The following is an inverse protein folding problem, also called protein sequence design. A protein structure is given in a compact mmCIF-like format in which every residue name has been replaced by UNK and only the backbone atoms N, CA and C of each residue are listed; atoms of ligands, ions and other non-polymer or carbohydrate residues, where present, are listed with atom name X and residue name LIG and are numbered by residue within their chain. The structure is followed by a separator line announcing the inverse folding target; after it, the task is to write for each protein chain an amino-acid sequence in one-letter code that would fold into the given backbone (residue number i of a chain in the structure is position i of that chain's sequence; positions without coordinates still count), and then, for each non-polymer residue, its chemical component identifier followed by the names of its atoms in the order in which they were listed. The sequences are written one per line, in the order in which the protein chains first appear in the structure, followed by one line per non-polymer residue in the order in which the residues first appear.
data_IF_916872811709
#
_entry.id   IF_916872811709
#
_cell.length_a   1.000
_cell.length_b   1.000
_cell.length_c   1.000
_cell.angle_alpha   90.00
_cell.angle_beta   90.00
_cell.angle_gamma   90.00
#
_symmetry.space_group_name_H-M   'P 1'
#
loop_
_entity.id
_entity.type
_entity.pdbx_description
1 polymer ?
#
# COMPACT_ATOMS: atom_id res chain seq x y z
N UNK A 1 28.35 22.40 -20.91
CA UNK A 1 28.07 21.10 -21.21
C UNK A 1 27.76 19.98 -20.19
N UNK A 2 26.60 19.98 -19.27
CA UNK A 2 25.91 19.29 -18.49
C UNK A 2 25.43 18.03 -19.15
N UNK A 3 26.10 17.04 -19.27
CA UNK A 3 25.88 15.26 -19.26
C UNK A 3 24.77 15.17 -18.90
N UNK A 4 23.60 15.21 -19.53
CA UNK A 4 22.12 15.20 -19.35
C UNK A 4 21.95 13.32 -19.39
N UNK A 5 22.37 12.68 -18.62
CA UNK A 5 22.15 11.52 -18.59
C UNK A 5 20.42 11.01 -18.62
N UNK A 6 20.22 10.86 -19.59
CA UNK A 6 19.10 10.50 -20.35
C UNK A 6 18.35 9.07 -20.31
N UNK A 7 18.40 9.08 -18.81
CA UNK A 7 17.45 8.06 -18.64
C UNK A 7 15.74 8.65 -19.05
N UNK A 8 15.16 8.33 -19.98
CA UNK A 8 13.74 8.41 -20.22
C UNK A 8 12.51 7.98 -19.13
N UNK A 9 12.07 8.42 -18.51
CA UNK A 9 10.97 8.33 -17.73
C UNK A 9 10.51 7.12 -18.09
N UNK A 10 10.45 5.86 -17.35
CA UNK A 10 9.77 4.78 -17.36
C UNK A 10 8.22 5.41 -17.58
N UNK A 11 6.93 4.99 -18.24
CA UNK A 11 5.77 4.97 -18.37
C UNK A 11 5.19 3.53 -19.19
N UNK A 12 3.99 3.27 -18.16
CA UNK A 12 3.20 2.13 -18.54
C UNK A 12 2.73 1.98 -20.45
N UNK A 13 2.90 0.81 -20.57
CA UNK A 13 2.62 0.23 -22.13
C UNK A 13 1.49 0.47 -22.60
N UNK A 14 0.57 0.44 -21.52
CA UNK A 14 -0.52 -0.09 -21.95
C UNK A 14 -1.84 0.70 -20.77
N UNK A 15 -2.61 1.04 -21.47
CA UNK A 15 -4.20 1.60 -21.02
C UNK A 15 -4.42 0.90 -19.49
N UNK A 16 -4.23 -0.97 -19.97
CA UNK A 16 -4.51 -1.78 -19.17
C UNK A 16 -3.65 -1.44 -17.67
N UNK A 17 -2.14 -1.76 -18.39
CA UNK A 17 -1.48 -1.74 -17.08
C UNK A 17 -1.58 -0.60 -15.84
N UNK A 18 -2.37 0.96 -16.79
CA UNK A 18 -2.42 1.79 -15.20
C UNK A 18 -3.43 1.29 -14.81
N UNK A 19 -4.71 0.93 -15.65
CA UNK A 19 -5.41 0.94 -14.41
C UNK A 19 -5.44 -0.16 -13.45
N UNK A 20 -4.64 -1.10 -13.99
CA UNK A 20 -4.33 -2.26 -12.88
C UNK A 20 -3.43 -1.97 -11.78
N UNK A 21 -2.47 -1.25 -12.38
CA UNK A 21 -1.68 -0.71 -11.37
C UNK A 21 -2.25 0.16 -10.36
N UNK A 22 -3.44 1.23 -10.66
CA UNK A 22 -4.39 1.78 -9.95
C UNK A 22 -5.26 0.90 -8.83
N UNK A 23 -6.05 -0.03 -9.67
CA UNK A 23 -6.46 -1.27 -8.95
C UNK A 23 -5.60 -1.88 -7.87
N UNK A 24 -4.28 -2.29 -8.01
CA UNK A 24 -4.01 -3.00 -7.16
C UNK A 24 -3.69 -1.83 -6.05
N UNK A 25 -3.12 -0.84 -6.27
CA UNK A 25 -2.35 0.33 -5.33
C UNK A 25 -3.86 0.36 -4.27
N UNK A 26 -4.92 0.25 -4.78
CA UNK A 26 -5.95 0.88 -4.14
C UNK A 26 -6.94 -0.71 -3.46
N UNK A 27 -6.72 -1.85 -3.67
CA UNK A 27 -7.02 -3.15 -3.33
C UNK A 27 -5.89 -3.49 -2.87
N UNK A 28 -6.32 -4.21 -1.57
CA UNK A 28 -5.12 -4.73 -0.46
C UNK A 28 -5.68 -4.96 0.89
N UNK A 29 -4.42 -5.19 1.90
CA UNK A 29 -4.57 -5.18 3.23
C UNK A 29 -5.52 -4.86 4.08
N UNK A 30 -5.60 -3.10 3.57
CA UNK A 30 -6.56 -2.42 3.76
C UNK A 30 -8.15 -2.47 3.75
N UNK A 31 -8.56 -3.32 2.87
CA UNK A 31 -9.97 -3.94 2.95
C UNK A 31 -10.40 -5.13 3.28
N UNK A 32 -9.60 -5.75 3.41
CA UNK A 32 -9.64 -7.00 4.17
C UNK A 32 -9.35 -7.23 5.87
N UNK A 33 -8.46 -6.62 5.87
CA UNK A 33 -8.14 -6.82 7.47
C UNK A 33 -8.70 -5.39 8.08
N UNK A 34 -8.02 -4.59 7.79
CA UNK A 34 -8.05 -2.95 8.76
C UNK A 34 -9.77 -2.35 8.19
N UNK A 35 -9.82 -2.90 7.48
CA UNK A 35 -11.81 -1.97 7.09
C UNK A 35 -12.81 -2.92 8.26
N UNK A 36 -12.91 -4.22 8.21
CA UNK A 36 -13.51 -5.29 8.37
C UNK A 36 -13.65 -5.24 10.34
N UNK A 37 -12.32 -4.95 10.73
CA UNK A 37 -12.02 -4.91 11.90
C UNK A 37 -12.54 -3.35 12.66
N UNK A 38 -12.37 -2.32 11.73
CA UNK A 38 -12.65 -0.52 12.64
C UNK A 38 -14.14 -0.74 12.13
N UNK A 39 -15.04 -1.41 10.97
CA UNK A 39 -16.57 -1.39 10.79
C UNK A 39 -16.77 -1.85 12.20
N UNK A 40 -16.31 -3.18 12.68
CA UNK A 40 -17.10 -4.19 13.72
C UNK A 40 -16.53 -2.99 14.70
N UNK A 41 -15.98 -2.55 14.84
CA UNK A 41 -15.85 -1.61 16.10
C UNK A 41 -16.73 -0.39 16.07
N UNK A 42 -17.12 -0.23 15.37
CA UNK A 42 -17.42 1.52 14.96
C UNK A 42 -18.83 1.65 14.97
N UNK A 43 -19.59 0.53 14.61
CA UNK A 43 -21.25 -0.39 14.93
C UNK A 43 -21.78 0.10 13.34
N UNK A 44 -20.67 -0.58 12.74
CA UNK A 44 -21.33 -1.50 11.57
C UNK A 44 -21.83 -0.52 10.40
N UNK A 45 -23.06 -1.15 10.55
CA UNK A 45 -23.65 -0.58 9.03
C UNK A 45 -23.55 0.86 9.23
N UNK A 46 -24.06 1.47 10.51
CA UNK A 46 -24.28 2.97 10.79
C UNK A 46 -22.76 3.75 10.04
N UNK A 47 -21.91 3.05 10.70
CA UNK A 47 -20.36 3.30 9.79
C UNK A 47 -19.89 3.11 8.51
N UNK A 48 -20.54 2.13 8.20
CA UNK A 48 -20.75 1.80 6.66
C UNK A 48 -21.07 2.93 5.80
N UNK A 49 -22.02 3.71 6.17
CA UNK A 49 -22.97 4.60 5.37
C UNK A 49 -22.30 5.90 5.71
N UNK A 50 -21.50 6.58 6.93
CA UNK A 50 -20.52 7.70 6.53
C UNK A 50 -19.50 7.50 6.24
N UNK A 51 -19.04 5.97 6.36
CA UNK A 51 -17.58 5.66 5.41
C UNK A 51 -17.75 6.29 3.43
N UNK A 52 -18.90 5.67 3.06
CA UNK A 52 -19.00 5.70 2.19
C UNK A 52 -19.31 7.49 1.41
N UNK A 53 -20.46 7.88 2.14
CA UNK A 53 -20.40 9.18 2.01
C UNK A 53 -19.08 10.12 2.03
N UNK A 54 -18.10 9.69 3.09
CA UNK A 54 -16.79 10.42 2.99
C UNK A 54 -15.91 10.10 1.57
N UNK A 55 -16.01 8.76 1.41
CA UNK A 55 -15.27 8.41 -0.01
C UNK A 55 -15.84 9.00 -0.79
N UNK A 56 -16.69 9.43 -1.24
CA UNK A 56 -17.57 9.74 -2.13
C UNK A 56 -17.49 11.76 -2.21
N UNK A 57 -17.44 12.26 -1.03
CA UNK A 57 -17.29 13.81 -0.56
C UNK A 57 -16.46 14.02 -0.89
N UNK A 58 -15.01 13.02 -0.16
CA UNK A 58 -13.59 13.97 -0.21
C UNK A 58 -12.74 12.57 -0.11
N UNK A 59 -12.86 11.48 -0.42
CA UNK A 59 -11.67 10.67 -1.23
C UNK A 59 -11.64 10.87 -3.22
N UNK A 60 -12.75 10.45 -3.58
CA UNK A 60 -13.26 10.95 -4.97
C UNK A 60 -12.08 11.95 -5.48
N UNK A 61 -12.83 13.12 -4.83
CA UNK A 61 -12.13 14.36 -4.96
C UNK A 61 -10.96 14.53 -4.75
N UNK A 62 -10.02 14.08 -3.79
CA UNK A 62 -8.74 14.13 -3.39
C UNK A 62 -7.80 13.32 -4.31
N UNK A 63 -7.86 11.75 -4.79
CA UNK A 63 -7.67 10.89 -5.73
C UNK A 63 -7.81 11.68 -7.29
N UNK A 64 -8.88 12.22 -7.68
CA UNK A 64 -8.76 13.08 -8.87
C UNK A 64 -7.60 14.27 -8.90
N UNK A 65 -7.31 14.63 -7.85
CA UNK A 65 -6.62 16.00 -7.59
C UNK A 65 -4.96 15.37 -7.63
N UNK A 66 -4.54 14.06 -6.98
CA UNK A 66 -3.19 13.62 -7.68
C UNK A 66 -3.13 13.24 -8.58
N UNK A 67 -4.13 12.77 -8.92
CA UNK A 67 -3.72 11.91 -10.44
C UNK A 67 -4.23 13.34 -11.59
N UNK A 68 -4.68 14.15 -11.28
CA UNK A 68 -4.50 15.66 -12.18
C UNK A 68 -3.27 16.23 -12.05
N UNK A 69 -2.46 15.96 -10.57
CA UNK A 69 -0.99 17.02 -10.14
C UNK A 69 -0.03 16.07 -10.98
N UNK A 70 -0.14 14.85 -10.36
CA UNK A 70 1.35 13.94 -11.35
C UNK A 70 0.81 13.76 -12.81
N UNK A 71 -0.09 13.61 -13.55
CA UNK A 71 -0.12 13.74 -14.86
C UNK A 71 0.16 15.11 -15.36
N UNK A 72 0.26 16.18 -14.89
CA UNK A 72 0.08 17.38 -15.43
C UNK A 72 1.86 17.71 -15.22
N UNK A 73 2.27 16.96 -14.27
CA UNK A 73 3.94 17.27 -13.60
C UNK A 73 4.73 16.52 -14.44
N UNK A 74 4.13 15.13 -14.76
CA UNK A 74 5.17 14.36 -14.70
C UNK A 74 6.19 14.32 -14.24
N UNK A 75 6.17 14.11 -13.01
CA UNK A 75 7.26 14.30 -11.71
C UNK A 75 7.04 13.16 -10.37
N UNK A 76 8.26 12.88 -9.38
CA UNK A 76 7.67 12.42 -8.07
C UNK A 76 6.72 13.08 -7.74
N UNK A 77 6.17 12.94 -6.29
CA UNK A 77 5.37 13.85 -5.56
C UNK A 77 5.79 14.71 -4.71
N UNK A 78 7.25 15.07 -4.65
CA UNK A 78 7.91 16.14 -4.40
C UNK A 78 8.12 17.20 -5.36
N UNK A 79 8.85 16.56 -6.59
CA UNK A 79 8.95 17.49 -7.84
C UNK A 79 7.76 18.10 -8.19
N UNK A 80 6.20 17.36 -8.32
CA UNK A 80 5.39 17.80 -8.91
C UNK A 80 5.22 19.37 -8.47
N UNK A 81 4.52 19.16 -6.65
CA UNK A 81 4.34 20.83 -6.39
C UNK A 81 5.66 21.55 -6.68
N UNK A 82 7.04 21.61 -6.89
CA UNK A 82 7.33 21.81 -7.07
C UNK A 82 7.69 23.15 -8.61
N UNK A 83 7.75 21.60 -9.17
CA UNK A 83 6.90 22.32 -10.90
C UNK A 83 5.74 22.98 -11.32
N UNK A 84 5.16 22.38 -10.47
CA UNK A 84 3.62 23.56 -10.86
C UNK A 84 3.46 24.13 -9.89
N UNK A 85 3.98 24.68 -8.64
CA UNK A 85 3.57 26.34 -7.96
C UNK A 85 5.48 26.18 -7.97
N UNK A 86 6.37 26.77 -8.41
CA UNK A 86 7.93 27.11 -8.05
C UNK A 86 7.55 28.32 -6.81
N UNK A 87 8.49 28.11 -6.04
CA UNK A 87 8.53 29.77 -4.90
C UNK A 87 7.08 29.53 -4.26
N UNK A 88 6.46 28.25 -3.96
CA UNK A 88 5.62 28.53 -3.28
C UNK A 88 5.34 26.89 -2.06
N UNK A 89 5.50 27.06 -0.84
CA UNK A 89 5.94 25.88 0.04
C UNK A 89 4.58 24.93 -0.25
N UNK A 90 3.83 24.59 -1.04
CA UNK A 90 3.42 23.01 -1.55
C UNK A 90 4.11 22.29 -1.67
N UNK A 91 5.40 22.05 -1.69
CA UNK A 91 6.13 21.15 -1.73
C UNK A 91 6.17 20.01 -0.64
N UNK A 92 5.81 21.20 0.93
CA UNK A 92 5.67 20.25 1.93
C UNK A 92 4.38 19.11 2.10
N UNK A 93 3.26 19.36 0.75
CA UNK A 93 2.50 18.07 1.25
C UNK A 93 3.03 17.12 0.64
N UNK A 94 4.01 17.11 -0.46
CA UNK A 94 4.96 15.99 -1.21
C UNK A 94 5.66 15.32 -0.13
N UNK A 95 5.78 16.28 0.64
CA UNK A 95 6.97 15.33 1.55
C UNK A 95 6.16 14.66 2.63
N UNK A 96 5.13 15.33 2.97
CA UNK A 96 4.38 14.80 4.26
C UNK A 96 3.42 13.77 3.57
N UNK A 97 3.27 13.39 2.07
CA UNK A 97 2.77 12.21 1.14
C UNK A 97 4.01 10.82 1.58
N UNK A 98 5.06 11.32 1.16
CA UNK A 98 6.35 10.18 1.03
C UNK A 98 6.95 9.93 2.62
N UNK A 99 6.42 10.97 3.85
CA UNK A 99 6.59 10.41 5.27
C UNK A 99 5.53 9.33 5.46
N UNK A 100 4.32 9.66 5.16
CA UNK A 100 3.02 8.87 5.02
C UNK A 100 2.82 7.55 4.54
N UNK A 101 3.88 7.62 3.23
CA UNK A 101 3.80 6.32 2.51
C UNK A 101 5.17 5.45 3.52
N UNK A 102 6.16 6.04 3.98
CA UNK A 102 6.81 5.31 4.89
C UNK A 102 6.58 4.36 5.70
N UNK A 103 5.72 5.66 6.63
CA UNK A 103 5.40 4.96 8.00
C UNK A 103 4.27 4.14 7.38
N UNK A 104 3.15 4.15 6.62
CA UNK A 104 2.30 2.89 6.66
C UNK A 104 3.36 1.78 5.70
N UNK A 105 4.41 1.52 5.02
CA UNK A 105 4.85 0.66 4.48
C UNK A 105 5.29 -0.09 5.67
N UNK A 106 5.61 0.30 6.57
CA UNK A 106 6.59 -0.34 8.11
C UNK A 106 5.91 -1.15 8.64
N UNK A 107 4.82 -0.56 8.89
CA UNK A 107 3.52 -1.76 9.70
C UNK A 107 2.64 -2.55 8.82
N UNK A 108 2.02 -1.78 7.38
CA UNK A 108 1.81 -2.51 6.50
C UNK A 108 2.84 -4.36 6.14
N UNK A 109 3.85 -3.72 5.94
CA UNK A 109 4.85 -5.27 5.62
C UNK A 109 4.92 -5.81 6.87
N UNK A 110 4.72 -5.60 8.08
CA UNK A 110 4.20 -6.61 8.79
C UNK A 110 3.08 -7.52 9.08
N UNK A 111 2.29 -7.44 9.13
CA UNK A 111 0.67 -7.24 8.91
C UNK A 111 0.74 -8.41 7.32
N UNK A 112 1.07 -7.69 6.82
CA UNK A 112 1.88 -9.01 4.89
C UNK A 112 2.49 -9.61 5.02
N UNK A 113 3.76 -10.03 6.35
CA UNK A 113 4.37 -10.81 6.82
C UNK A 113 3.64 -12.10 7.02
N UNK A 114 2.33 -11.56 8.27
CA UNK A 114 1.77 -12.63 8.58
C UNK A 114 0.57 -13.37 8.03
N UNK A 115 0.47 -12.87 6.70
CA UNK A 115 -0.41 -13.00 5.32
C UNK A 115 0.51 -14.33 4.83
N UNK A 116 1.77 -14.20 4.66
CA UNK A 116 2.81 -15.12 4.01
C UNK A 116 2.85 -16.70 5.14
N UNK A 117 2.79 -16.10 6.20
CA UNK A 117 3.16 -17.25 7.12
C UNK A 117 1.67 -18.18 7.13
N UNK A 118 0.63 -17.39 7.09
CA UNK A 118 -0.79 -18.06 7.07
C UNK A 118 -0.86 -18.67 5.55
N UNK A 119 -0.61 -18.05 4.31
CA UNK A 119 -0.25 -18.92 3.58
C UNK A 119 0.36 -20.30 3.26
N UNK A 120 1.45 -20.44 3.59
CA UNK A 120 2.57 -21.52 3.71
C UNK A 120 1.30 -22.64 4.95
N UNK A 121 0.98 -22.14 6.26
CA UNK A 121 0.27 -22.84 6.93
C UNK A 121 -1.02 -23.86 6.16
N UNK A 122 -1.62 -22.60 5.46
CA UNK A 122 -2.72 -23.08 4.87
C UNK A 122 -2.16 -24.32 3.91
N UNK A 123 -1.07 -24.34 3.26
CA UNK A 123 -0.89 -25.28 1.86
C UNK A 123 -0.27 -26.63 2.61
N UNK A 124 0.04 -26.49 4.29
CA UNK A 124 0.64 -27.39 4.84
C UNK A 124 -0.31 -27.92 5.59
N UNK A 125 -1.31 -28.01 5.93
CA UNK A 125 -2.60 -28.58 6.09
C UNK A 125 -2.43 -28.37 8.32
N UNK A 126 -1.29 -27.43 8.32
CA UNK A 126 -1.62 -26.82 9.56
C UNK A 126 -2.62 -26.41 10.38
N UNK A 127 -3.66 -25.82 9.56
CA UNK A 127 -4.64 -24.94 9.99
C UNK A 127 -5.73 -25.91 9.86
N UNK A 128 -5.67 -27.17 9.39
CA UNK A 128 -7.05 -27.98 9.26
C UNK A 128 -7.60 -28.53 10.39
N UNK A 129 -8.62 -28.30 10.74
CA UNK A 129 -10.08 -28.93 12.09
C UNK A 129 -9.48 -28.21 13.41
N UNK A 130 -8.76 -26.93 12.89
CA UNK A 130 -8.58 -26.32 14.61
C UNK A 130 -9.89 -25.50 14.87
N UNK A 131 -9.96 -25.71 16.41
CA UNK A 131 -11.03 -24.99 17.11
C UNK A 131 -10.75 -23.57 16.82
N UNK A 132 -11.58 -22.34 16.90
CA UNK A 132 -11.38 -20.84 17.26
C UNK A 132 -10.11 -20.58 18.13
N UNK A 133 -10.17 -21.24 19.48
CA UNK A 133 -9.60 -20.72 20.84
C UNK A 133 -7.88 -21.43 20.05
N UNK A 134 -8.02 -22.63 19.32
CA UNK A 134 -6.60 -22.56 18.60
C UNK A 134 -5.90 -22.11 17.70
N UNK A 135 -7.04 -21.05 17.36
CA UNK A 135 -6.29 -20.65 16.03
C UNK A 135 -6.05 -18.82 16.77
N UNK A 136 -6.45 -18.72 17.61
CA UNK A 136 -6.12 -17.90 18.20
C UNK A 136 -4.65 -18.10 19.15
N UNK A 137 -4.35 -18.91 19.92
CA UNK A 137 -3.30 -19.15 20.82
C UNK A 137 -2.26 -19.65 19.31
N UNK A 138 -2.11 -20.23 18.14
CA UNK A 138 -1.67 -20.30 17.33
C UNK A 138 -1.63 -18.91 16.88
N UNK A 139 -2.35 -17.80 16.61
CA UNK A 139 -1.86 -16.66 15.92
C UNK A 139 -0.94 -15.88 16.91
N UNK A 140 -1.36 -16.03 18.37
CA UNK A 140 -0.84 -14.87 19.49
C UNK A 140 0.64 -15.83 19.38
N UNK A 141 1.05 -17.08 19.42
CA UNK A 141 2.45 -17.96 19.49
C UNK A 141 3.33 -17.53 18.36
N UNK A 142 2.91 -16.88 17.43
CA UNK A 142 3.56 -16.55 15.76
C UNK A 142 3.83 -15.22 16.09
N UNK A 143 3.42 -13.48 16.60
CA UNK A 143 3.02 -12.66 16.85
C UNK A 143 4.35 -12.70 17.85
N UNK A 144 4.11 -13.67 19.38
CA UNK A 144 5.00 -12.74 20.17
C UNK A 144 5.95 -13.58 19.72
N UNK A 145 6.47 -14.31 19.33
CA UNK A 145 7.74 -15.05 18.67
C UNK A 145 8.86 -13.86 18.35
N UNK A 146 10.00 -14.06 18.79
CA UNK A 146 11.11 -13.05 18.51
C UNK A 146 11.49 -12.60 16.89
N UNK A 147 11.62 -13.69 16.63
CA UNK A 147 11.92 -13.72 15.07
C UNK A 147 11.41 -14.24 14.07
N UNK A 148 10.14 -14.49 14.22
CA UNK A 148 8.96 -15.55 13.27
C UNK A 148 8.43 -14.16 12.30
N UNK A 149 8.05 -13.55 13.15
CA UNK A 149 7.56 -12.39 12.29
C UNK A 149 8.18 -11.68 11.55
N UNK A 150 9.36 -11.11 11.92
CA UNK A 150 10.58 -10.64 11.45
C UNK A 150 10.62 -11.47 10.62
N UNK A 151 11.16 -12.59 10.18
CA UNK A 151 11.40 -13.11 8.86
C UNK A 151 10.27 -12.68 7.86
N UNK A 152 8.88 -12.81 8.08
CA UNK A 152 8.31 -12.91 7.28
C UNK A 152 8.14 -11.64 6.79
N UNK A 153 8.32 -10.48 7.62
CA UNK A 153 8.11 -9.24 6.93
C UNK A 153 9.21 -8.73 6.23
N UNK A 154 10.56 -9.50 6.55
CA UNK A 154 11.91 -9.44 5.53
C UNK A 154 11.55 -9.55 4.24
N UNK A 155 10.97 -11.40 4.15
CA UNK A 155 10.91 -12.07 3.12
C UNK A 155 9.89 -11.24 2.22
N UNK A 156 8.46 -10.68 2.71
CA UNK A 156 7.51 -9.25 2.11
C UNK A 156 8.46 -8.04 1.46
N UNK A 157 9.19 -7.75 2.25
CA UNK A 157 10.20 -6.49 2.24
C UNK A 157 10.98 -6.98 0.44
N UNK A 158 11.27 -7.98 0.58
CA UNK A 158 12.54 -8.79 -0.11
C UNK A 158 11.78 -8.31 -1.51
N UNK A 159 10.38 -9.60 -1.52
CA UNK A 159 9.71 -9.69 -2.82
C UNK A 159 9.11 -8.21 -3.30
N UNK A 160 8.71 -7.16 -2.53
CA UNK A 160 8.10 -5.70 -2.76
C UNK A 160 9.51 -5.06 -3.52
N UNK A 161 10.58 -5.42 -2.56
CA UNK A 161 11.63 -4.73 -3.49
C UNK A 161 12.68 -5.04 -4.77
N UNK A 162 12.11 -6.29 -5.07
CA UNK A 162 12.12 -7.27 -5.99
C UNK A 162 11.44 -6.75 -7.05
N UNK A 163 10.08 -6.65 -6.90
CA UNK A 163 9.31 -5.98 -7.89
C UNK A 163 9.86 -4.60 -8.48
N UNK A 164 9.78 -3.91 -7.44
CA UNK A 164 10.08 -2.61 -7.48
C UNK A 164 11.60 -2.16 -8.42
N UNK A 165 12.88 -2.90 -8.24
CA UNK A 165 13.74 -3.18 -8.68
C UNK A 165 13.68 -3.41 -10.57
N UNK A 166 12.80 -4.08 -10.89
CA UNK A 166 12.59 -4.27 -12.58
C UNK A 166 11.64 -2.90 -13.19
N UNK A 167 11.14 -2.23 -12.19
CA UNK A 167 10.57 -0.35 -12.57
C UNK A 167 9.16 -0.77 -13.23
N UNK A 168 8.76 0.46 -14.18
CA UNK A 168 7.51 0.69 -13.94
C UNK A 168 7.17 -0.34 -15.45
N UNK A 169 7.79 -0.96 -16.01
CA UNK A 169 7.17 -1.51 -17.39
C UNK A 169 7.61 -3.08 -17.17
N UNK A 170 8.39 -3.40 -16.48
CA UNK A 170 8.90 -5.05 -16.38
C UNK A 170 8.61 -5.47 -14.86
N UNK A 171 8.28 -4.87 -13.97
CA UNK A 171 7.79 -4.65 -12.54
C UNK A 171 6.52 -4.78 -11.76
N UNK A 172 6.20 -3.48 -12.27
CA UNK A 172 4.80 -2.72 -11.59
C UNK A 172 3.55 -2.97 -12.28
#
# INVERSE_FOLDING_TARGET
MLSNNGQSRDGFSSRFGVIAAIAGSAVGLGNIWRFPYVAGENGGGAFLLLYIACVVAIGIPVMMSELIIGRRAQSNAYGSFKRLAPGKPWYVIGILGIVAAFVILAFYSTVAGWTLEYIIQSFTGSLHGKSNEELKVFFEGFISHPWRPLLWQGVFMFLTAFIVYFGVQKGI
#
